data_IF_449977934367
#
_entry.id   IF_449977934367
#
_cell.length_a   1.000
_cell.length_b   1.000
_cell.length_c   1.000
_cell.angle_alpha   90.00
_cell.angle_beta   90.00
_cell.angle_gamma   90.00
#
_symmetry.space_group_name_H-M   'P 1'
#
loop_
_entity.id
_entity.type
_entity.pdbx_description
1 polymer ?
#
# COMPACT_ATOMS: atom_id res chain seq x y z
N UNK A 1 -41.15 -32.74 24.45
CA UNK A 1 -40.72 -32.12 23.59
C UNK A 1 -40.02 -31.14 24.25
N UNK A 2 -38.53 -30.51 24.19
CA UNK A 2 -37.93 -29.65 24.27
C UNK A 2 -36.36 -29.65 24.00
N UNK A 3 -35.38 -29.06 22.76
CA UNK A 3 -34.68 -29.31 22.62
C UNK A 3 -33.23 -29.40 23.14
N UNK A 4 -31.90 -29.71 22.72
CA UNK A 4 -30.82 -29.34 23.92
C UNK A 4 -29.86 -28.10 22.78
N UNK A 5 -30.05 -26.90 23.79
CA UNK A 5 -29.19 -25.75 23.12
C UNK A 5 -27.97 -25.81 23.51
N UNK A 6 -27.03 -26.27 22.36
CA UNK A 6 -25.56 -26.36 23.17
C UNK A 6 -25.02 -25.21 22.68
N UNK A 7 -24.94 -24.43 23.81
CA UNK A 7 -24.64 -22.83 23.46
C UNK A 7 -23.10 -23.01 23.97
N UNK A 8 -22.12 -23.80 23.90
CA UNK A 8 -20.38 -23.32 24.49
C UNK A 8 -19.50 -23.57 23.17
N UNK A 9 -19.49 -24.32 22.27
CA UNK A 9 -18.70 -24.55 21.28
C UNK A 9 -17.93 -23.48 20.16
N UNK A 10 -18.63 -22.26 20.07
CA UNK A 10 -18.17 -21.49 18.88
C UNK A 10 -17.64 -19.89 19.24
N UNK A 11 -17.90 -19.79 20.49
CA UNK A 11 -17.41 -18.29 20.76
C UNK A 11 -15.81 -18.27 21.15
N UNK A 12 -15.28 -19.23 21.59
CA UNK A 12 -13.58 -18.63 21.44
C UNK A 12 -13.45 -18.61 19.69
N UNK A 13 -13.64 -19.73 19.00
CA UNK A 13 -13.85 -20.19 17.61
C UNK A 13 -14.05 -18.95 16.73
N UNK A 14 -15.09 -18.29 17.04
CA UNK A 14 -15.13 -17.22 15.87
C UNK A 14 -14.30 -15.85 16.48
N UNK A 15 -13.93 -15.42 17.99
CA UNK A 15 -13.17 -14.42 18.30
C UNK A 15 -11.62 -14.98 17.85
N UNK A 16 -11.14 -16.34 17.64
CA UNK A 16 -9.92 -16.30 16.89
C UNK A 16 -9.93 -15.70 15.48
N UNK A 17 -10.68 -16.14 14.52
CA UNK A 17 -11.69 -16.01 13.61
C UNK A 17 -11.56 -14.37 13.30
N UNK A 18 -11.90 -13.99 14.21
CA UNK A 18 -12.09 -12.57 13.94
C UNK A 18 -10.65 -11.74 13.61
N UNK A 19 -10.29 -12.42 15.43
CA UNK A 19 -8.68 -11.76 15.71
C UNK A 19 -8.02 -12.01 14.36
N UNK A 20 -8.15 -13.13 13.93
CA UNK A 20 -7.00 -13.48 12.59
C UNK A 20 -7.30 -12.55 11.62
N UNK A 21 -8.50 -12.14 10.98
CA UNK A 21 -9.13 -11.60 10.27
C UNK A 21 -8.45 -9.99 10.14
N UNK A 22 -8.46 -9.66 11.39
CA UNK A 22 -8.16 -8.30 11.48
C UNK A 22 -6.63 -8.21 11.56
N UNK A 23 -5.93 -8.79 12.23
CA UNK A 23 -4.33 -8.81 12.10
C UNK A 23 -3.89 -8.89 10.59
N UNK A 24 -4.70 -9.07 9.84
CA UNK A 24 -4.60 -9.92 8.44
C UNK A 24 -4.69 -8.67 7.50
N UNK A 25 -5.90 -7.52 8.26
CA UNK A 25 -5.93 -6.32 7.50
C UNK A 25 -5.21 -5.44 7.77
N UNK A 26 -4.88 -5.25 9.11
CA UNK A 26 -3.79 -4.52 9.96
C UNK A 26 -2.10 -4.69 9.12
N UNK A 27 -1.86 -5.90 8.95
CA UNK A 27 -1.04 -6.57 8.16
C UNK A 27 -0.56 -5.62 6.72
N UNK A 28 -1.89 -6.10 5.77
CA UNK A 28 -2.01 -4.94 4.68
C UNK A 28 -2.26 -3.85 4.55
N UNK A 29 -2.95 -3.02 5.94
CA UNK A 29 -2.67 -1.32 5.84
C UNK A 29 -1.56 -1.16 6.73
N UNK A 30 -0.09 -1.68 6.35
CA UNK A 30 1.00 -1.38 6.56
C UNK A 30 0.84 0.19 6.05
N UNK A 31 0.07 1.32 6.73
CA UNK A 31 0.48 2.32 6.33
C UNK A 31 1.95 3.19 6.87
N UNK A 32 3.08 2.06 7.14
CA UNK A 32 4.02 3.79 7.57
C UNK A 32 4.21 4.07 5.81
N UNK A 33 4.11 5.81 5.86
CA UNK A 33 5.01 6.25 5.05
C UNK A 33 6.17 5.21 4.83
N UNK A 34 7.00 4.68 4.23
CA UNK A 34 8.52 4.22 3.49
C UNK A 34 8.80 5.61 3.86
N UNK A 35 9.28 5.98 4.85
CA UNK A 35 10.44 7.39 5.42
C UNK A 35 11.51 6.69 4.80
N UNK A 36 11.97 6.72 3.33
CA UNK A 36 12.94 6.97 2.64
C UNK A 36 14.26 7.51 3.05
N UNK A 37 14.59 6.51 4.27
CA UNK A 37 16.08 6.84 5.13
C UNK A 37 17.16 6.77 3.34
N UNK A 38 16.46 6.03 2.30
CA UNK A 38 16.91 6.27 1.00
C UNK A 38 16.77 7.08 0.05
N UNK A 39 16.19 8.71 0.97
CA UNK A 39 16.47 9.97 0.48
C UNK A 39 17.48 10.71 0.66
N UNK A 40 18.11 10.40 2.06
CA UNK A 40 19.51 10.85 1.89
C UNK A 40 20.52 10.09 1.71
N UNK A 41 20.18 8.46 2.14
CA UNK A 41 20.88 7.14 1.48
C UNK A 41 21.30 6.61 0.07
N UNK A 42 20.11 6.69 -0.41
CA UNK A 42 20.22 6.45 -1.83
C UNK A 42 21.18 6.93 -2.81
N UNK A 43 22.14 6.07 -2.80
CA UNK A 43 23.39 6.21 -3.41
C UNK A 43 23.45 5.17 -4.61
N UNK A 44 22.41 4.20 -5.20
CA UNK A 44 21.64 4.13 -6.74
C UNK A 44 20.82 4.85 -7.68
N UNK A 45 21.64 4.91 -8.81
CA UNK A 45 21.71 5.94 -10.01
C UNK A 45 19.81 5.73 -9.81
N UNK A 46 19.19 4.92 -10.07
CA UNK A 46 17.89 4.61 -9.57
C UNK A 46 17.11 5.38 -9.53
N UNK A 47 17.43 6.22 -8.06
CA UNK A 47 16.57 7.45 -6.95
C UNK A 47 16.93 8.95 -7.20
N UNK A 48 17.74 8.97 -8.13
CA UNK A 48 18.21 10.04 -8.77
C UNK A 48 17.12 10.14 -10.02
N UNK A 49 17.03 9.40 -10.62
CA UNK A 49 15.86 9.07 -11.77
C UNK A 49 14.66 9.32 -11.03
N UNK A 50 14.33 8.97 -10.22
CA UNK A 50 12.73 8.62 -9.50
C UNK A 50 12.74 10.47 -9.18
N UNK A 51 13.65 10.53 -8.46
CA UNK A 51 13.60 12.05 -8.09
C UNK A 51 13.64 13.14 -9.30
N UNK A 52 13.92 13.03 -10.23
CA UNK A 52 14.03 13.91 -12.17
C UNK A 52 12.70 13.20 -12.27
N UNK A 53 12.38 12.51 -12.34
CA UNK A 53 10.86 12.26 -13.10
C UNK A 53 9.65 12.36 -11.86
N UNK A 54 9.82 12.62 -10.54
CA UNK A 54 9.10 13.19 -9.56
C UNK A 54 8.66 14.54 -9.61
N UNK A 55 10.12 15.22 -10.03
CA UNK A 55 9.67 16.96 -10.14
C UNK A 55 9.27 17.07 -11.53
N UNK A 56 9.02 16.37 -12.70
CA UNK A 56 8.33 16.48 -13.66
C UNK A 56 7.35 16.39 -13.41
N UNK A 57 6.78 15.68 -12.97
CA UNK A 57 5.60 15.38 -12.39
C UNK A 57 5.17 16.32 -11.72
N UNK A 58 5.75 16.52 -10.99
CA UNK A 58 5.42 17.86 -9.84
C UNK A 58 4.67 19.45 -10.74
N UNK A 59 5.70 19.75 -11.96
CA UNK A 59 5.40 20.72 -12.82
C UNK A 59 4.09 20.36 -14.02
N UNK A 60 4.07 18.64 -14.18
CA UNK A 60 3.06 18.44 -14.84
C UNK A 60 1.30 18.66 -14.23
N UNK A 61 1.66 18.50 -12.95
CA UNK A 61 0.60 18.27 -12.06
C UNK A 61 -0.07 16.68 -11.44
N UNK A 62 0.81 15.41 -11.62
CA UNK A 62 0.83 14.63 -11.48
C UNK A 62 -0.43 13.86 -12.70
N UNK A 63 -0.27 12.59 -12.97
CA UNK A 63 -1.26 11.65 -13.67
C UNK A 63 -2.50 11.34 -12.88
N UNK A 64 -4.12 12.26 -13.40
CA UNK A 64 -4.88 11.09 -11.87
C UNK A 64 -5.96 9.86 -13.28
N UNK A 65 -4.76 9.69 -14.32
CA UNK A 65 -5.69 8.85 -15.35
C UNK A 65 -4.68 7.77 -16.46
N UNK A 66 -4.74 6.95 -16.42
CA UNK A 66 -3.50 6.28 -17.70
C UNK A 66 -3.70 6.60 -18.89
N UNK A 67 -2.66 6.79 -19.59
CA UNK A 67 -2.07 7.30 -20.66
C UNK A 67 -0.70 7.38 -21.06
N UNK A 68 -0.23 7.82 -22.53
CA UNK A 68 1.17 8.33 -22.53
C UNK A 68 1.34 9.91 -22.47
N UNK A 69 2.28 10.15 -22.01
CA UNK A 69 2.25 11.63 -21.73
C UNK A 69 4.17 11.78 -21.98
N UNK A 70 3.90 13.28 -22.81
CA UNK A 70 5.30 13.54 -22.97
C UNK A 70 5.63 13.87 -22.38
N UNK A 71 7.35 13.75 -22.28
CA UNK A 71 8.53 14.30 -21.45
C UNK A 71 9.38 15.15 -22.05
N UNK A 72 10.30 15.66 -21.20
CA UNK A 72 10.97 16.63 -21.77
C UNK A 72 12.16 16.30 -22.75
N UNK A 73 12.67 14.53 -22.62
CA UNK A 73 13.66 14.38 -23.14
C UNK A 73 13.06 13.94 -25.04
N UNK A 74 11.54 13.99 -24.96
CA UNK A 74 11.52 13.41 -26.32
C UNK A 74 10.87 12.35 -26.42
N UNK A 75 10.35 11.84 -25.17
CA UNK A 75 10.17 10.65 -25.14
C UNK A 75 8.47 10.75 -24.45
N UNK A 76 7.78 9.41 -25.08
CA UNK A 76 6.30 9.49 -24.32
C UNK A 76 6.49 8.13 -23.07
N UNK A 77 5.98 8.27 -22.04
CA UNK A 77 6.32 7.22 -20.94
C UNK A 77 4.29 6.62 -20.62
#
# INVERSE_FOLDING_TARGET
MHTPQRSGRSWPVRLTVVLTAFVSLIGLVGITPASASVYNSCTISRCSDARSASSIWASKGYPTSSGWYSWPDGYFL
#
